data_IF_372143436493
#
_entry.id   IF_372143436493
#
_cell.length_a   1.000
_cell.length_b   1.000
_cell.length_c   1.000
_cell.angle_alpha   90.00
_cell.angle_beta   90.00
_cell.angle_gamma   90.00
#
_symmetry.space_group_name_H-M   'P 1'
#
loop_
_entity.id
_entity.type
_entity.pdbx_description
1 polymer ?
#
# COMPACT_ATOMS: atom_id res chain seq x y z
N UNK A 1 13.89 5.15 5.05
CA UNK A 1 12.91 3.99 4.91
C UNK A 1 11.07 4.38 5.90
N UNK A 2 10.26 3.83 5.16
CA UNK A 2 8.70 3.71 5.58
C UNK A 2 8.78 3.26 6.66
N UNK A 3 7.92 3.82 7.55
CA UNK A 3 7.40 2.50 8.49
C UNK A 3 6.42 1.25 7.97
N UNK A 4 6.41 0.45 8.43
CA UNK A 4 5.90 -0.77 8.14
C UNK A 4 4.69 -1.31 8.94
N UNK A 5 3.47 -1.47 8.57
CA UNK A 5 2.36 -2.43 9.25
C UNK A 5 2.50 -3.97 9.46
N UNK A 6 2.18 -4.41 10.43
CA UNK A 6 2.05 -6.09 9.60
C UNK A 6 0.73 -5.98 9.29
N UNK A 7 0.36 -7.13 8.72
CA UNK A 7 -1.23 -7.47 8.17
C UNK A 7 -1.99 -7.47 9.24
N UNK A 8 -1.36 -8.03 10.30
CA UNK A 8 -2.87 -8.56 11.24
C UNK A 8 -3.13 -6.91 11.91
N UNK A 9 -1.75 -6.01 12.47
CA UNK A 9 -2.05 -4.21 13.10
C UNK A 9 -3.21 -3.41 11.69
N UNK A 10 -3.30 -4.09 10.12
CA UNK A 10 -3.81 -3.33 9.27
C UNK A 10 -5.51 -4.14 9.39
N UNK A 11 -5.24 -5.33 9.67
CA UNK A 11 -6.53 -6.13 9.64
C UNK A 11 -7.88 -5.77 10.32
N UNK A 12 -7.03 -5.21 11.33
CA UNK A 12 -7.74 -4.17 12.52
C UNK A 12 -8.24 -3.02 12.79
N UNK A 13 -7.59 -2.21 11.78
CA UNK A 13 -7.47 -0.80 11.22
C UNK A 13 -7.70 -0.66 10.10
N UNK A 14 -8.36 -1.27 9.02
CA UNK A 14 -8.27 -0.83 7.57
C UNK A 14 -9.03 0.43 7.62
N UNK A 15 -10.04 0.90 8.53
CA UNK A 15 -10.67 1.70 7.99
C UNK A 15 -10.07 3.16 8.27
N UNK A 16 -8.52 3.10 8.90
CA UNK A 16 -7.85 4.01 9.29
C UNK A 16 -7.18 4.43 8.06
N UNK A 17 -6.74 3.80 7.30
CA UNK A 17 -6.07 4.58 5.90
C UNK A 17 -6.74 4.22 4.62
N UNK A 18 -6.26 4.58 3.65
CA UNK A 18 -5.91 4.57 2.00
C UNK A 18 -5.58 3.49 1.59
N UNK A 19 -5.75 2.36 1.20
CA UNK A 19 -4.96 1.40 0.80
C UNK A 19 -4.52 1.79 -0.33
N UNK A 20 -3.57 1.69 -0.92
CA UNK A 20 -2.97 1.56 -1.91
C UNK A 20 -2.20 0.46 -2.62
N UNK A 21 -2.58 -0.30 -3.57
CA UNK A 21 -1.96 -1.21 -4.27
C UNK A 21 -1.26 -0.71 -5.70
N UNK A 22 0.40 -0.91 -5.37
CA UNK A 22 1.24 -0.18 -6.24
C UNK A 22 2.06 -1.63 -7.43
N UNK A 23 0.86 -2.32 -7.50
CA UNK A 23 1.53 -3.16 -8.54
C UNK A 23 0.61 -2.72 -9.86
N UNK A 24 1.04 -3.43 -11.04
CA UNK A 24 0.56 -2.95 -12.27
C UNK A 24 -0.80 -3.86 -12.26
N UNK A 25 -1.47 -2.95 -13.26
CA UNK A 25 -3.29 -3.68 -12.89
C UNK A 25 -3.51 -4.82 -12.87
N UNK A 26 -2.76 -5.89 -14.06
CA UNK A 26 -2.79 -7.26 -14.35
C UNK A 26 -2.12 -7.65 -13.41
N UNK A 27 -1.71 -7.54 -12.64
CA UNK A 27 -0.92 -8.25 -10.98
C UNK A 27 -2.32 -8.72 -10.46
N UNK A 28 -3.26 -7.47 -10.12
CA UNK A 28 -4.51 -7.94 -9.22
C UNK A 28 -5.65 -8.49 -9.59
N UNK A 29 -5.35 -8.46 -11.18
CA UNK A 29 -6.40 -9.72 -11.50
C UNK A 29 -5.90 -11.40 -11.60
N UNK A 30 -4.64 -11.66 -11.79
CA UNK A 30 -3.94 -12.65 -11.82
C UNK A 30 -4.02 -13.26 -10.01
N UNK A 31 -3.72 -12.22 -9.25
CA UNK A 31 -3.11 -12.66 -8.32
C UNK A 31 -4.15 -12.16 -6.79
N UNK A 32 -5.09 -11.32 -7.30
CA UNK A 32 -6.30 -11.43 -6.57
C UNK A 32 -5.45 -9.35 -5.82
N UNK A 33 -6.44 -9.34 -4.73
CA UNK A 33 -6.01 -8.26 -4.09
C UNK A 33 -6.83 -7.85 -2.88
N UNK A 34 -6.32 -6.84 -2.08
CA UNK A 34 -6.88 -6.54 -0.72
C UNK A 34 -7.95 -5.89 -1.09
N UNK A 35 -9.14 -6.38 -0.29
CA UNK A 35 -10.29 -5.64 -0.52
C UNK A 35 -10.07 -3.93 -0.36
N UNK A 36 -11.60 -3.15 -0.95
CA UNK A 36 -11.32 -1.77 -0.50
C UNK A 36 -9.95 -1.14 -1.45
N UNK A 37 -8.74 -1.79 -1.87
CA UNK A 37 -7.75 -1.08 -2.22
C UNK A 37 -8.28 -0.39 -3.57
N UNK A 38 -7.39 1.19 -3.72
CA UNK A 38 -7.14 1.95 -4.96
C UNK A 38 -5.93 1.16 -5.64
N UNK A 39 -5.70 1.01 -6.75
CA UNK A 39 -4.79 0.42 -7.52
C UNK A 39 -3.97 2.26 -8.29
N UNK A 40 -2.84 1.97 -7.44
CA UNK A 40 -1.98 3.40 -8.45
C UNK A 40 -0.52 2.68 -8.61
N UNK A 41 -0.26 2.17 -10.10
CA UNK A 41 0.91 1.42 -9.91
C UNK A 41 2.32 2.60 -9.60
N UNK A 42 3.57 1.97 -8.96
CA UNK A 42 4.76 2.57 -8.39
C UNK A 42 4.89 3.80 -9.24
N UNK A 43 5.07 3.57 -10.64
CA UNK A 43 5.46 4.88 -11.06
C UNK A 43 4.52 5.77 -11.82
N UNK A 44 3.38 5.25 -11.70
CA UNK A 44 2.36 6.80 -11.26
C UNK A 44 2.30 7.44 -10.29
N UNK A 45 2.72 6.96 -9.21
CA UNK A 45 2.71 7.14 -7.50
C UNK A 45 3.63 8.52 -7.91
N UNK A 46 4.73 8.00 -8.23
CA UNK A 46 6.22 8.84 -8.05
C UNK A 46 6.00 10.25 -9.23
N UNK A 47 5.15 9.79 -10.47
CA UNK A 47 5.21 11.39 -10.97
C UNK A 47 4.15 11.83 -10.58
N UNK A 48 3.46 11.28 -10.06
CA UNK A 48 1.87 12.53 -8.90
C UNK A 48 2.47 13.03 -8.09
N UNK A 49 3.04 12.32 -7.22
CA UNK A 49 3.78 12.98 -6.33
C UNK A 49 4.63 14.24 -6.36
N UNK A 50 5.61 14.03 -7.29
CA UNK A 50 6.56 14.72 -7.73
C UNK A 50 6.15 16.17 -8.29
N UNK A 51 4.61 15.85 -9.17
CA UNK A 51 3.86 17.19 -9.68
C UNK A 51 3.06 17.61 -9.27
N UNK A 52 2.50 17.06 -7.55
CA UNK A 52 1.68 17.87 -6.59
C UNK A 52 -0.24 17.24 -7.35
N UNK A 53 0.30 16.28 -7.62
CA UNK A 53 -1.28 15.92 -8.38
C UNK A 53 -1.99 14.57 -7.57
N UNK A 54 -1.47 14.43 -6.31
CA UNK A 54 -2.40 13.41 -5.37
C UNK A 54 -3.24 14.59 -4.08
N UNK A 55 -3.68 15.29 -4.67
CA UNK A 55 -4.62 16.48 -3.45
C UNK A 55 -5.74 15.53 -2.54
N UNK A 56 -5.91 14.51 -3.20
CA UNK A 56 -7.11 13.59 -2.31
C UNK A 56 -6.33 12.89 -1.45
N UNK A 57 -5.28 12.78 -1.58
CA UNK A 57 -4.54 11.65 -0.40
C UNK A 57 -3.72 12.87 0.78
N UNK A 58 -4.02 14.32 0.67
CA UNK A 58 -3.23 14.87 1.90
C UNK A 58 -4.64 14.74 2.78
N UNK A 59 -3.86 14.87 4.27
CA UNK A 59 -4.39 14.47 5.20
C UNK A 59 -4.62 13.29 5.75
N UNK A 60 -4.46 12.56 4.94
CA UNK A 60 -5.34 10.69 5.17
C UNK A 60 -3.62 10.06 5.54
N UNK A 61 -4.28 9.06 6.35
CA UNK A 61 -2.70 7.95 6.61
C UNK A 61 -3.48 6.94 5.12
N UNK A 62 -1.93 6.70 4.70
CA UNK A 62 -1.85 5.35 3.26
C UNK A 62 -0.88 4.72 3.34
N UNK A 63 -1.38 3.91 3.08
CA UNK A 63 -0.71 2.11 3.54
C UNK A 63 -0.84 1.91 2.39
N UNK A 64 0.37 2.01 1.86
CA UNK A 64 1.11 0.93 0.22
C UNK A 64 1.36 -0.45 0.41
N UNK A 65 1.13 -1.11 -0.88
CA UNK A 65 1.85 -2.59 -0.90
C UNK A 65 2.38 -3.00 -2.27
N UNK A 66 2.96 -4.11 -2.36
CA UNK A 66 3.28 -4.31 -3.22
C UNK A 66 2.50 -6.56 -3.47
N UNK A 67 3.71 -7.06 -4.58
CA UNK A 67 3.66 -8.33 -3.71
C UNK A 67 4.53 -8.31 -2.39
N UNK A 68 5.58 -8.34 -2.53
CA UNK A 68 6.30 -8.87 -1.75
C UNK A 68 7.26 -7.59 -0.56
N UNK A 69 6.65 -6.57 -0.85
CA UNK A 69 6.76 -5.32 0.13
C UNK A 69 8.31 -4.30 -0.71
N UNK A 70 8.79 -4.96 -1.60
CA UNK A 70 9.73 -3.37 -2.15
C UNK A 70 9.33 -2.48 -2.43
N UNK A 71 8.59 -2.39 -4.16
CA UNK A 71 7.50 -1.62 -4.59
C UNK A 71 6.52 -0.65 -3.66
N UNK A 72 6.12 -1.36 -2.46
CA UNK A 72 5.33 -0.38 -1.77
C UNK A 72 6.14 0.30 -0.82
N UNK A 73 7.08 -0.20 -0.44
CA UNK A 73 8.25 0.58 0.47
C UNK A 73 8.66 2.05 -0.38
N UNK A 74 8.94 1.57 -1.17
CA UNK A 74 9.47 2.52 -2.61
C UNK A 74 8.21 3.87 -2.53
N UNK A 75 7.03 3.90 -2.67
CA UNK A 75 5.95 4.27 -3.04
C UNK A 75 5.81 4.81 -1.75
N UNK A 76 6.04 4.55 -0.47
CA UNK A 76 5.83 5.08 0.84
C UNK A 76 6.69 6.01 1.41
N UNK A 77 8.13 5.85 0.92
CA UNK A 77 8.71 6.46 1.11
C UNK A 77 8.76 8.16 0.21
N UNK A 78 8.60 8.00 -1.18
CA UNK A 78 8.26 8.84 -2.07
C UNK A 78 7.15 9.48 -1.62
N UNK A 79 5.96 8.98 -0.80
CA UNK A 79 4.96 10.00 -0.02
C UNK A 79 5.47 10.45 0.68
N UNK A 80 5.96 9.73 2.11
CA UNK A 80 6.25 10.64 2.61
C UNK A 80 7.39 12.01 2.46
N UNK A 81 8.27 11.75 1.46
CA UNK A 81 9.34 12.54 0.92
C UNK A 81 8.20 14.23 0.03
N UNK A 82 7.18 13.92 0.12
CA UNK A 82 6.07 14.90 -0.34
C UNK A 82 4.82 15.67 0.57
N UNK A 83 5.08 15.42 1.94
CA UNK A 83 4.42 16.10 2.91
C UNK A 83 3.33 14.93 2.87
N UNK A 84 3.25 13.40 2.96
CA UNK A 84 2.05 12.65 2.55
C UNK A 84 2.45 11.87 4.01
N UNK A 85 1.43 11.15 4.78
CA UNK A 85 1.66 10.33 5.74
C UNK A 85 1.75 8.62 5.42
N UNK A 86 2.59 8.18 5.12
CA UNK A 86 2.42 6.89 4.75
C UNK A 86 3.35 5.87 4.88
N UNK A 87 2.51 4.63 5.01
CA UNK A 87 3.45 3.45 5.86
C UNK A 87 3.12 1.73 4.55
N UNK A 88 3.72 0.77 4.62
CA UNK A 88 3.73 -0.08 4.25
C UNK A 88 3.17 -1.25 4.73
N UNK A 89 2.52 -2.19 3.95
CA UNK A 89 2.33 -3.57 4.88
C UNK A 89 3.81 -3.91 4.86
N UNK A 90 4.44 -4.97 5.85
CA UNK A 90 5.70 -5.57 6.15
C UNK A 90 5.25 -7.09 5.31
N UNK A 91 6.04 -7.09 4.36
CA UNK A 91 6.17 -8.38 3.75
C UNK A 91 4.65 -8.25 2.45
N UNK A 92 4.16 -7.17 2.18
CA UNK A 92 3.42 -7.01 1.57
C UNK A 92 2.31 -7.89 0.80
N UNK A 93 1.69 -8.05 -0.51
CA UNK A 93 0.34 -9.03 -0.19
C UNK A 93 0.69 -10.64 -0.05
N UNK A 94 2.08 -10.95 -0.28
CA UNK A 94 2.00 -12.44 0.27
C UNK A 94 1.98 -12.62 1.62
N UNK A 95 2.60 -11.74 2.40
CA UNK A 95 2.32 -11.99 3.92
C UNK A 95 0.75 -11.43 4.39
N UNK A 96 -0.12 -10.58 3.71
CA UNK A 96 -1.46 -10.23 4.16
C UNK A 96 -2.20 -12.01 3.85
N UNK A 97 -1.98 -12.35 2.49
CA UNK A 97 -2.60 -13.88 2.28
C UNK A 97 -2.28 -14.74 3.46
N UNK A 98 -0.82 -14.77 3.61
CA UNK A 98 -0.09 -16.24 4.77
C UNK A 98 -0.76 -15.69 5.86
N UNK A 99 -1.40 -14.69 6.28
CA UNK A 99 -1.94 -14.12 7.91
C UNK A 99 -3.99 -14.59 7.43
N UNK A 100 -3.86 -13.96 6.19
CA UNK A 100 -5.42 -14.76 6.18
C UNK A 100 -5.65 -16.21 5.99
N UNK A 101 -4.74 -17.30 5.72
CA UNK A 101 -4.63 -18.21 5.50
C UNK A 101 -4.40 -18.71 7.24
N UNK A 102 -3.46 -18.64 7.68
CA UNK A 102 -2.80 -19.07 9.45
C UNK A 102 -4.43 -19.02 10.30
N UNK A 103 -5.21 -17.51 9.60
CA UNK A 103 -6.28 -17.15 10.54
C UNK A 103 -7.40 -18.24 10.63
N UNK A 104 -7.98 -18.63 9.58
CA UNK A 104 -8.81 -18.97 9.13
C UNK A 104 -7.98 -20.98 9.57
N UNK A 105 -6.88 -21.17 9.42
CA UNK A 105 -6.79 -22.72 9.97
C UNK A 105 -6.49 -22.89 11.67
#
# INVERSE_FOLDING_TARGET
MANKVTPRELQGRKDEYVIVDVREADELVEEGKIDGTVNMPLGEIIRKARHGDLNDLKGKKICTYCSGGYRGNMAADELNRHGFDAVTIEGGYSAWKDYGNKKEG
#
